data_IF_795370659272
#
_entry.id   IF_795370659272
#
_cell.length_a   1.000
_cell.length_b   1.000
_cell.length_c   1.000
_cell.angle_alpha   90.00
_cell.angle_beta   90.00
_cell.angle_gamma   90.00
#
_symmetry.space_group_name_H-M   'P 1'
#
loop_
_entity.id
_entity.type
_entity.pdbx_description
1 polymer ?
#
# COMPACT_ATOMS: atom_id res chain seq x y z
N UNK A 1 17.34 9.35 -0.88
CA UNK A 1 16.14 9.67 -0.04
C UNK A 1 15.70 8.19 0.07
N UNK A 2 15.00 8.64 1.15
CA UNK A 2 14.31 7.12 1.63
C UNK A 2 12.85 7.19 1.57
N UNK A 3 12.05 6.78 0.99
CA UNK A 3 10.84 7.09 1.12
C UNK A 3 9.90 5.62 1.93
N UNK A 4 9.20 5.81 3.11
CA UNK A 4 8.46 5.24 4.11
C UNK A 4 7.07 4.80 3.59
N UNK A 5 7.15 3.26 3.73
CA UNK A 5 5.74 2.93 3.13
C UNK A 5 5.27 1.97 4.40
N UNK A 6 4.03 2.55 5.14
CA UNK A 6 3.13 1.32 5.99
C UNK A 6 1.62 0.82 5.19
N UNK A 7 1.96 -0.43 5.56
CA UNK A 7 0.90 -1.43 4.75
C UNK A 7 -0.24 -1.88 5.94
N UNK A 8 -0.89 -1.43 5.84
CA UNK A 8 -2.22 -1.67 6.76
C UNK A 8 -3.12 -2.77 6.38
N UNK A 9 -3.64 -3.88 6.41
CA UNK A 9 -4.53 -4.32 6.20
C UNK A 9 -4.68 -6.27 7.06
N UNK A 10 -5.47 -6.71 6.56
CA UNK A 10 -5.40 -8.21 7.28
C UNK A 10 -4.80 -9.13 6.50
N UNK A 11 -3.72 -9.77 7.31
CA UNK A 11 -2.79 -10.90 7.56
C UNK A 11 -3.12 -12.15 7.01
N UNK A 12 -4.65 -12.26 7.33
CA UNK A 12 -5.17 -13.59 7.06
C UNK A 12 -6.32 -13.69 5.41
N UNK A 13 -6.92 -12.46 5.10
CA UNK A 13 -7.44 -12.73 3.91
C UNK A 13 -7.19 -12.01 2.95
N UNK A 14 -5.63 -11.20 2.95
CA UNK A 14 -5.13 -10.39 2.14
C UNK A 14 -3.43 -11.02 2.01
N UNK A 15 -2.99 -12.36 2.71
CA UNK A 15 -1.68 -12.76 2.82
C UNK A 15 -0.76 -12.46 1.41
N UNK A 16 -2.07 -13.36 0.22
CA UNK A 16 -1.03 -13.73 -0.75
C UNK A 16 -0.92 -11.78 -1.50
N UNK A 17 -1.79 -10.71 -1.10
CA UNK A 17 -1.66 -9.44 -1.71
C UNK A 17 -0.33 -8.58 -0.99
N UNK A 18 -0.41 -9.31 0.41
CA UNK A 18 0.78 -8.32 0.91
C UNK A 18 2.44 -9.03 0.86
N UNK A 19 2.15 -10.34 0.67
CA UNK A 19 3.53 -10.84 0.34
C UNK A 19 4.36 -10.31 -1.62
N UNK A 20 3.16 -10.09 -2.42
CA UNK A 20 3.22 -9.71 -3.71
C UNK A 20 3.59 -8.25 -3.73
N UNK A 21 3.35 -7.45 -3.07
CA UNK A 21 3.53 -6.10 -2.19
C UNK A 21 4.89 -5.92 -2.08
N UNK A 22 5.50 -6.97 -1.10
CA UNK A 22 6.42 -6.50 -0.86
C UNK A 22 7.89 -7.25 -1.53
N UNK A 23 7.65 -8.22 -2.35
CA UNK A 23 8.36 -8.59 -3.49
C UNK A 23 8.15 -6.89 -4.04
N UNK A 24 7.10 -6.41 -4.94
CA UNK A 24 7.20 -5.45 -5.63
C UNK A 24 7.88 -4.16 -4.98
N UNK A 25 7.81 -3.78 -3.52
CA UNK A 25 8.77 -2.75 -3.15
C UNK A 25 10.36 -3.28 -3.08
N UNK A 26 10.51 -4.29 -2.78
CA UNK A 26 11.83 -5.29 -2.58
C UNK A 26 12.55 -4.65 -4.00
N UNK A 27 12.01 -5.50 -5.05
CA UNK A 27 12.78 -5.19 -6.09
C UNK A 27 12.73 -3.50 -6.85
N UNK A 28 11.73 -2.77 -6.36
CA UNK A 28 11.71 -1.27 -6.73
C UNK A 28 13.13 -0.72 -6.08
N UNK A 29 13.11 -0.96 -4.51
CA UNK A 29 14.14 -0.39 -3.82
C UNK A 29 15.49 -0.81 -4.48
N UNK A 30 15.88 -2.08 -4.59
CA UNK A 30 17.26 -2.72 -5.67
C UNK A 30 17.27 -1.57 -7.32
N UNK A 31 15.91 -1.87 -8.09
CA UNK A 31 16.42 -1.28 -9.42
C UNK A 31 16.54 0.57 -9.03
N UNK A 32 15.61 1.12 -8.26
CA UNK A 32 16.09 2.54 -7.80
C UNK A 32 17.65 3.11 -7.13
N UNK A 33 17.58 2.65 -6.10
CA UNK A 33 19.24 2.36 -5.21
C UNK A 33 19.83 2.38 -5.95
N UNK A 34 20.20 1.59 -6.69
CA UNK A 34 21.49 1.39 -7.97
C UNK A 34 21.68 2.82 -9.02
N UNK A 35 20.34 3.31 -9.20
CA UNK A 35 19.85 4.27 -10.30
C UNK A 35 20.19 5.47 -9.94
N UNK A 36 19.79 5.76 -8.48
CA UNK A 36 19.33 7.10 -8.29
C UNK A 36 19.54 7.50 -6.36
N UNK A 37 19.96 6.62 -6.11
CA UNK A 37 20.28 6.53 -4.44
C UNK A 37 18.57 6.66 -3.57
N UNK A 38 17.68 6.23 -4.06
CA UNK A 38 16.58 6.19 -3.92
C UNK A 38 15.73 4.65 -2.84
N UNK A 39 15.54 4.93 -1.78
CA UNK A 39 15.25 4.05 -1.21
C UNK A 39 13.42 3.64 -0.79
N UNK A 40 12.96 2.29 -1.10
CA UNK A 40 11.56 2.51 -0.21
C UNK A 40 11.57 1.11 1.03
N UNK A 41 11.09 1.48 1.81
CA UNK A 41 10.78 1.05 3.22
C UNK A 41 9.54 0.48 3.34
N UNK A 42 9.43 -0.59 3.10
CA UNK A 42 7.86 -1.07 3.39
C UNK A 42 7.88 -1.85 4.86
N UNK A 43 7.10 -1.03 5.47
CA UNK A 43 6.76 -1.64 7.05
C UNK A 43 5.49 -2.66 7.29
N UNK A 44 5.23 -3.25 7.56
CA UNK A 44 4.03 -4.31 7.56
C UNK A 44 4.43 -5.00 9.23
N UNK A 45 3.21 -4.91 9.47
CA UNK A 45 3.04 -5.85 10.84
C UNK A 45 3.42 -6.97 11.24
N UNK A 46 3.60 -8.03 10.13
CA UNK A 46 4.29 -9.19 10.30
C UNK A 46 6.04 -8.98 10.23
N UNK A 47 7.15 -7.62 10.19
CA UNK A 47 7.97 -8.00 9.65
C UNK A 47 8.42 -7.10 11.81
N UNK A 48 7.75 -6.71 12.34
CA UNK A 48 7.88 -6.81 13.96
C UNK A 48 7.77 -8.03 14.67
N UNK A 49 9.07 -7.88 16.00
CA UNK A 49 9.51 -8.67 16.65
C UNK A 49 8.51 -8.87 17.63
N UNK A 50 8.24 -10.83 18.36
CA UNK A 50 7.36 -11.24 18.97
C UNK A 50 7.40 -10.17 20.53
N UNK A 51 8.16 -9.93 20.80
CA UNK A 51 9.02 -9.26 22.22
C UNK A 51 7.88 -8.62 23.03
N UNK A 52 7.83 -8.83 24.14
CA UNK A 52 6.76 -8.20 24.84
C UNK A 52 7.26 -6.93 24.94
N UNK A 53 6.41 -5.71 24.65
CA UNK A 53 7.11 -4.19 24.99
C UNK A 53 5.76 -3.80 25.84
N UNK A 54 6.47 -2.84 26.52
CA UNK A 54 5.71 -1.96 27.64
C UNK A 54 4.78 -1.36 27.39
N UNK A 55 4.54 -0.66 25.71
CA UNK A 55 3.52 0.26 25.15
C UNK A 55 2.40 -0.77 24.34
N UNK A 56 2.91 -1.85 24.09
CA UNK A 56 1.84 -2.80 23.23
C UNK A 56 2.27 -2.66 21.82
N UNK A 57 2.14 -3.64 21.07
CA UNK A 57 2.67 -3.71 19.85
C UNK A 57 1.89 -2.36 18.59
N UNK A 58 0.35 -1.70 19.26
CA UNK A 58 -0.23 -0.93 18.71
C UNK A 58 0.61 0.45 18.81
N UNK A 59 0.85 0.97 19.82
CA UNK A 59 2.09 2.46 19.98
C UNK A 59 3.11 2.22 18.91
N UNK A 60 3.43 0.88 18.51
CA UNK A 60 4.67 0.88 17.64
C UNK A 60 3.83 1.44 16.35
N UNK A 61 2.60 0.71 15.69
CA UNK A 61 2.41 0.81 14.33
C UNK A 61 1.49 2.37 14.33
N UNK A 62 1.29 3.12 15.64
CA UNK A 62 0.74 4.33 15.47
C UNK A 62 2.19 5.67 15.40
N UNK A 63 2.76 4.89 15.67
CA UNK A 63 4.83 5.97 15.36
C UNK A 63 5.15 5.68 14.44
N UNK A 64 4.59 4.24 13.55
CA UNK A 64 5.03 3.92 12.35
C UNK A 64 4.51 4.81 11.15
N UNK A 65 3.25 4.46 11.41
CA UNK A 65 2.33 5.37 10.69
C UNK A 65 2.96 7.30 10.68
N UNK A 66 2.81 7.53 11.88
CA UNK A 66 3.00 8.96 11.69
C UNK A 66 4.01 9.30 11.22
N UNK A 67 5.71 7.88 11.20
CA UNK A 67 6.97 8.21 10.21
C UNK A 67 6.53 7.91 8.94
N UNK A 68 5.98 7.59 8.44
CA UNK A 68 5.79 7.09 6.82
C UNK A 68 5.25 8.07 5.95
N UNK A 69 5.95 8.17 4.78
CA UNK A 69 5.77 9.22 3.91
C UNK A 69 4.40 8.71 3.43
N UNK A 70 3.70 7.73 2.81
CA UNK A 70 2.65 6.88 2.34
C UNK A 70 2.28 6.23 3.23
N UNK A 71 0.86 5.84 3.60
CA UNK A 71 -0.03 4.73 4.13
C UNK A 71 -1.12 4.07 2.83
N UNK A 72 -0.75 3.01 3.03
CA UNK A 72 -1.62 1.97 1.82
C UNK A 72 -2.70 1.04 3.21
N UNK A 73 -3.97 1.35 2.66
CA UNK A 73 -4.76 0.64 3.17
C UNK A 73 -5.37 0.02 2.38
N UNK A 74 -5.66 -1.53 2.52
CA UNK A 74 -5.80 -2.94 1.94
C UNK A 74 -6.97 -3.57 2.78
N UNK A 75 -8.54 -3.60 1.87
CA UNK A 75 -9.67 -4.07 3.06
C UNK A 75 -10.52 -5.19 1.55
N UNK A 76 -10.69 -6.65 2.44
CA UNK A 76 -11.05 -7.47 1.55
C UNK A 76 -12.91 -7.71 2.17
N UNK A 77 -12.85 -8.28 2.87
CA UNK A 77 -14.65 -8.66 3.61
C UNK A 77 -14.51 -8.25 4.69
N UNK A 78 -13.84 -8.70 5.64
CA UNK A 78 -13.64 -8.00 7.00
C UNK A 78 -13.14 -7.26 7.15
N UNK A 79 -13.44 -5.67 8.06
CA UNK A 79 -12.94 -4.17 8.12
C UNK A 79 -12.50 -4.72 9.86
N UNK A 80 -10.98 -4.98 10.11
CA UNK A 80 -10.45 -5.45 11.29
C UNK A 80 -10.40 -4.14 12.34
N UNK A 81 -10.35 -4.13 13.47
CA UNK A 81 -10.74 -3.20 14.37
C UNK A 81 -9.54 -2.02 14.48
N UNK A 82 -8.17 -2.84 14.27
CA UNK A 82 -6.86 -2.16 14.04
C UNK A 82 -6.36 -1.56 12.87
N UNK A 83 -7.02 -2.22 11.62
CA UNK A 83 -6.86 -1.83 10.51
C UNK A 83 -7.82 0.10 10.64
N UNK A 84 -8.87 -0.30 11.33
CA UNK A 84 -9.56 1.23 11.28
C UNK A 84 -8.61 1.94 12.70
N UNK A 85 -8.34 1.82 13.58
CA UNK A 85 -7.77 2.61 14.35
C UNK A 85 -6.29 3.16 13.36
N UNK A 86 -5.46 2.37 12.74
CA UNK A 86 -4.74 2.97 12.00
C UNK A 86 -4.99 4.28 10.88
N UNK A 87 -5.90 3.65 10.24
CA UNK A 87 -6.33 4.69 9.33
C UNK A 87 -6.91 6.25 9.92
N UNK A 88 -7.72 5.78 11.55
CA UNK A 88 -8.12 6.98 12.31
C UNK A 88 -6.58 8.11 12.31
N UNK A 89 -5.55 7.13 12.70
CA UNK A 89 -4.04 7.45 13.24
C UNK A 89 -3.37 8.42 11.98
N UNK A 90 -3.65 7.37 10.95
CA UNK A 90 -2.73 8.04 9.58
C UNK A 90 -3.74 9.53 9.09
N UNK A 91 -5.16 9.81 9.52
CA UNK A 91 -5.65 11.07 8.90
C UNK A 91 -5.67 11.92 10.19
N UNK A 92 -5.89 11.77 11.26
CA UNK A 92 -5.11 12.96 12.41
C UNK A 92 -3.76 13.07 11.64
N UNK A 93 -2.59 12.18 11.67
CA UNK A 93 -1.74 13.11 11.12
C UNK A 93 -1.44 13.82 9.82
N UNK A 94 -2.11 13.16 8.80
CA UNK A 94 -2.75 13.97 7.76
C UNK A 94 -3.18 15.32 7.84
N UNK A 95 -4.25 15.19 9.16
CA UNK A 95 -4.82 16.81 9.65
C UNK A 95 -3.71 17.82 9.81
N UNK A 96 -2.96 17.27 10.80
CA UNK A 96 -2.50 17.79 11.50
C UNK A 96 -0.72 18.20 10.92
N UNK A 97 -0.35 17.51 9.95
CA UNK A 97 0.97 17.31 9.40
C UNK A 97 1.18 17.67 8.22
N UNK A 98 0.55 17.16 7.22
CA UNK A 98 0.27 17.10 6.28
C UNK A 98 0.41 15.86 5.42
N UNK A 99 0.68 14.78 6.17
CA UNK A 99 1.24 13.74 5.62
C UNK A 99 0.86 12.44 7.19
N UNK A 100 0.67 11.09 6.63
CA UNK A 100 1.48 10.36 4.82
C UNK A 100 0.34 10.93 4.09
N UNK A 101 0.98 10.61 2.78
CA UNK A 101 -0.04 10.36 2.03
C UNK A 101 -1.20 8.81 1.93
N UNK A 102 -2.38 8.76 2.09
CA UNK A 102 -3.16 7.59 2.13
C UNK A 102 -4.06 7.36 1.11
N UNK A 103 -4.16 5.65 0.61
CA UNK A 103 -4.36 5.40 -0.02
C UNK A 103 -5.28 4.44 0.44
N UNK A 104 -6.70 3.82 -0.19
CA UNK A 104 -7.27 3.36 -0.12
C UNK A 104 -8.04 2.15 -1.16
N UNK A 105 -7.66 0.59 -0.67
CA UNK A 105 -8.28 -0.55 -1.98
C UNK A 105 -8.77 -1.17 -1.25
N UNK A 106 -9.76 -1.48 -2.29
CA UNK A 106 -11.32 -2.82 -1.45
C UNK A 106 -10.45 -3.99 -2.75
N UNK A 107 -10.64 -5.06 -1.99
CA UNK A 107 -10.82 -6.32 -3.17
C UNK A 107 -12.13 -6.75 -3.66
N UNK A 108 -12.01 -6.72 -4.72
CA UNK A 108 -13.66 -6.64 -5.36
C UNK A 108 -13.69 -8.10 -5.44
N UNK A 109 -15.69 -8.79 -5.50
CA UNK A 109 -15.53 -10.00 -5.17
C UNK A 109 -15.45 -10.37 -7.03
N UNK A 110 -16.19 -11.47 -7.34
CA UNK A 110 -15.91 -12.25 -8.79
C UNK A 110 -17.28 -11.70 -9.04
N UNK A 111 -17.99 -10.44 -8.42
CA UNK A 111 -18.98 -9.82 -9.45
C UNK A 111 -18.48 -8.22 -9.67
N UNK A 112 -17.65 -8.00 -9.34
CA UNK A 112 -16.72 -6.56 -9.23
C UNK A 112 -17.31 -5.52 -8.25
N UNK A 113 -17.91 -6.32 -7.02
CA UNK A 113 -18.38 -5.38 -5.62
C UNK A 113 -17.66 -5.45 -4.80
N UNK A 114 -17.81 -4.73 -3.58
CA UNK A 114 -17.15 -4.89 -2.33
C UNK A 114 -18.40 -5.96 -1.64
N UNK A 115 -17.43 -6.66 -0.99
CA UNK A 115 -18.23 -7.49 -0.19
C UNK A 115 -18.05 -7.37 1.20
N UNK A 116 -19.04 -7.85 2.41
CA UNK A 116 -18.97 -8.24 3.63
C UNK A 116 -19.08 -6.69 4.47
N UNK A 117 -18.43 -6.83 5.54
CA UNK A 117 -18.43 -5.87 6.03
C UNK A 117 -17.74 -4.53 5.30
N UNK A 118 -16.61 -4.73 4.85
CA UNK A 118 -16.46 -3.52 4.07
C UNK A 118 -17.05 -2.92 3.05
N UNK A 119 -18.37 -3.34 2.92
CA UNK A 119 -19.37 -2.40 1.66
C UNK A 119 -20.07 -1.45 2.54
N UNK A 120 -20.41 -1.88 3.70
CA UNK A 120 -20.37 -0.96 4.60
C UNK A 120 -19.42 0.36 5.30
N UNK A 121 -18.36 -0.27 5.49
CA UNK A 121 -17.36 0.94 5.85
C UNK A 121 -16.93 1.16 4.41
N UNK A 122 -17.08 1.30 2.92
CA UNK A 122 -17.17 1.92 1.90
C UNK A 122 -17.46 2.54 2.02
N UNK A 123 -19.34 3.05 1.95
CA UNK A 123 -20.13 3.65 2.10
C UNK A 123 -19.94 4.73 3.71
N UNK A 124 -19.32 4.51 4.60
CA UNK A 124 -19.01 5.33 5.37
C UNK A 124 -18.24 6.44 5.33
N UNK A 125 -16.82 5.75 4.23
CA UNK A 125 -15.33 6.55 3.48
C UNK A 125 -16.23 7.23 2.80
N UNK A 126 -17.32 7.35 2.00
CA UNK A 126 -17.55 8.03 0.55
C UNK A 126 -18.22 9.01 1.40
N UNK A 127 -19.30 8.53 2.48
CA UNK A 127 -20.20 9.74 3.29
C UNK A 127 -19.24 10.77 3.54
N UNK A 128 -17.87 10.58 4.16
CA UNK A 128 -16.64 11.04 4.67
C UNK A 128 -15.94 11.80 3.59
N UNK A 129 -16.50 11.66 2.53
CA UNK A 129 -15.79 12.37 1.51
C UNK A 129 -14.26 11.84 1.00
N UNK A 130 -14.09 11.07 1.59
CA UNK A 130 -12.80 9.81 1.58
C UNK A 130 -12.81 9.12 -0.17
N UNK A 131 -11.55 9.16 -0.81
CA UNK A 131 -11.84 8.56 -1.65
C UNK A 131 -10.66 7.45 -1.54
N UNK A 132 -11.44 6.06 -1.99
CA UNK A 132 -11.13 5.01 -2.26
C UNK A 132 -10.82 4.54 -4.06
N UNK A 133 -9.87 2.81 -4.03
CA UNK A 133 -10.57 2.39 -5.51
C UNK A 133 -10.75 0.68 -5.36
N UNK A 134 -11.30 0.52 -6.12
CA UNK A 134 -11.37 -1.70 -6.53
C UNK A 134 -10.24 -1.70 -6.52
N UNK A 135 -10.27 -3.52 -6.64
CA UNK A 135 -8.94 -4.08 -7.75
C UNK A 135 -9.47 -5.37 -7.47
N UNK A 136 -10.08 -6.55 -8.35
CA UNK A 136 -10.11 -7.56 -8.51
C UNK A 136 -8.84 -8.71 -8.96
N UNK A 137 -8.24 -8.75 -9.46
CA UNK A 137 -6.34 -8.79 -9.65
C UNK A 137 -5.08 -8.17 -8.71
N UNK A 138 -4.68 -9.29 -8.56
CA UNK A 138 -2.95 -8.92 -8.48
C UNK A 138 -2.43 -8.04 -8.93
N UNK A 139 -2.61 -8.22 -10.73
CA UNK A 139 -2.04 -7.20 -11.16
C UNK A 139 -2.50 -6.04 -11.58
N UNK A 140 -3.39 -5.76 -11.08
CA UNK A 140 -4.40 -4.35 -10.71
C UNK A 140 -3.85 -3.49 -9.65
N UNK A 141 -3.84 -4.54 -8.22
CA UNK A 141 -3.66 -3.88 -7.45
C UNK A 141 -1.92 -3.39 -7.48
N UNK A 142 -1.14 -4.16 -8.16
CA UNK A 142 0.43 -4.47 -8.57
C UNK A 142 0.40 -2.87 -9.40
N UNK A 143 -0.74 -2.44 -10.49
CA UNK A 143 -1.10 -1.25 -11.18
C UNK A 143 -0.70 -0.25 -10.21
N UNK A 144 -2.05 -0.34 -9.12
CA UNK A 144 -2.40 1.14 -8.30
C UNK A 144 -1.48 1.18 -7.29
N UNK A 145 -0.44 0.08 -7.06
CA UNK A 145 0.99 0.76 -6.73
C UNK A 145 1.55 1.64 -7.05
N UNK A 146 2.27 0.79 -8.18
CA UNK A 146 3.04 1.49 -9.02
C UNK A 146 2.67 2.95 -9.38
N UNK A 147 1.55 3.07 -9.36
CA UNK A 147 0.82 4.19 -10.01
C UNK A 147 0.95 5.66 -8.56
N UNK A 148 0.83 4.99 -7.59
CA UNK A 148 1.46 5.68 -6.30
C UNK A 148 2.67 6.21 -6.23
N UNK A 149 3.52 4.98 -6.47
CA UNK A 149 5.15 5.38 -6.69
C UNK A 149 5.29 6.61 -7.88
N UNK A 150 4.96 6.03 -8.60
CA UNK A 150 4.90 7.24 -9.97
C UNK A 150 4.70 8.54 -9.22
N UNK A 151 3.54 8.24 -8.88
CA UNK A 151 2.55 9.86 -8.64
C UNK A 151 3.77 10.85 -7.14
N UNK A 152 4.56 9.73 -6.24
CA UNK A 152 5.14 9.91 -5.16
C UNK A 152 6.11 10.93 -5.62
N UNK A 153 6.99 10.40 -6.46
CA UNK A 153 8.44 10.70 -7.20
C UNK A 153 8.14 11.88 -7.79
N UNK A 154 7.08 12.35 -8.62
CA UNK A 154 6.86 12.85 -9.53
C UNK A 154 6.54 14.42 -8.66
N UNK A 155 5.92 14.39 -7.98
CA UNK A 155 5.56 15.39 -6.95
C UNK A 155 6.79 16.11 -5.98
N UNK A 156 7.78 14.79 -5.95
CA UNK A 156 9.02 15.38 -5.15
C UNK A 156 9.84 15.62 -6.30
N UNK A 157 9.42 15.76 -7.43
CA UNK A 157 11.16 16.36 -8.77
C UNK A 157 12.19 15.28 -9.01
N UNK A 158 11.78 14.06 -8.48
CA UNK A 158 12.42 12.67 -8.70
C UNK A 158 12.22 11.96 -10.24
N UNK A 159 12.93 10.98 -10.86
CA UNK A 159 12.65 10.47 -11.95
C UNK A 159 11.51 9.68 -11.69
N UNK A 160 10.65 9.16 -12.20
CA UNK A 160 9.92 8.58 -12.31
C UNK A 160 10.23 7.17 -12.98
N UNK A 161 9.14 6.11 -12.56
CA UNK A 161 10.04 4.63 -13.33
C UNK A 161 10.08 4.52 -14.97
N UNK A 162 10.88 4.10 -15.59
CA UNK A 162 10.34 3.76 -16.68
C UNK A 162 9.48 2.41 -17.06
N UNK A 163 8.69 2.60 -17.60
CA UNK A 163 7.35 1.80 -17.61
C UNK A 163 7.34 1.31 -19.41
N UNK A 164 7.43 -0.03 -19.38
CA UNK A 164 7.29 -0.58 -21.12
C UNK A 164 6.90 -2.01 -21.11
N UNK A 165 5.64 -1.86 -21.72
CA UNK A 165 4.87 -3.03 -22.29
C UNK A 165 5.22 -3.89 -23.55
N UNK A 166 5.88 -4.68 -23.27
CA UNK A 166 6.38 -5.73 -24.36
C UNK A 166 6.10 -7.26 -23.90
N UNK A 167 5.53 -7.87 -25.13
CA UNK A 167 4.56 -9.37 -25.57
C UNK A 167 4.05 -9.61 -24.50
N UNK A 168 3.41 -9.07 -23.61
CA UNK A 168 2.06 -8.86 -22.88
C UNK A 168 3.09 -9.07 -21.40
N UNK A 169 3.60 -8.46 -21.04
CA UNK A 169 4.83 -8.43 -19.87
C UNK A 169 4.73 -6.44 -19.77
N UNK A 170 4.63 -6.28 -18.66
CA UNK A 170 4.69 -5.31 -17.79
C UNK A 170 6.47 -4.83 -17.26
N UNK A 171 7.33 -4.06 -18.08
CA UNK A 171 8.40 -4.11 -16.95
C UNK A 171 8.79 -3.20 -16.85
N UNK A 172 9.33 -2.83 -15.70
CA UNK A 172 9.62 -1.61 -14.70
C UNK A 172 10.98 -1.29 -14.22
N UNK A 173 11.24 -0.42 -14.76
CA UNK A 173 12.80 -0.12 -14.84
C UNK A 173 13.84 -1.32 -15.27
N UNK A 174 13.37 -2.09 -16.23
CA UNK A 174 13.95 -3.10 -17.04
C UNK A 174 14.37 -4.46 -16.14
N UNK A 175 13.92 -4.50 -14.85
CA UNK A 175 13.95 -5.86 -13.75
C UNK A 175 13.18 -6.29 -12.96
N UNK A 176 12.14 -5.37 -13.08
CA UNK A 176 10.78 -6.00 -12.53
C UNK A 176 9.61 -6.21 -13.55
N UNK A 177 9.01 -7.23 -13.94
CA UNK A 177 8.40 -7.75 -14.68
C UNK A 177 6.89 -8.58 -14.45
N UNK A 178 5.75 -7.70 -14.74
CA UNK A 178 4.44 -8.44 -14.36
C UNK A 178 3.98 -8.85 -15.79
N UNK A 179 3.99 -10.25 -15.38
CA UNK A 179 2.97 -11.08 -16.82
C UNK A 179 1.91 -10.78 -16.77
N UNK A 180 1.14 -9.87 -18.02
CA UNK A 180 -0.22 -10.01 -17.83
C UNK A 180 -1.04 -10.65 -18.47
N UNK A 181 -0.46 -11.94 -18.85
CA UNK A 181 -1.03 -13.06 -19.09
C UNK A 181 -1.20 -14.36 -18.08
N UNK A 182 -0.82 -13.70 -16.77
CA UNK A 182 -0.92 -14.82 -15.60
C UNK A 182 -1.74 -14.06 -14.39
N UNK A 183 -2.33 -12.80 -14.92
CA UNK A 183 -2.78 -12.08 -14.02
C UNK A 183 -4.46 -13.03 -13.61
#
# INVERSE_FOLDING_TARGET
MTIKIFLASSIVELHDERIAIGDLFGRLDEAYFDKCGIRFELEKCEDYDDSIRTEGAQAQYDTDISNSDIVVFLFAKSVGEYTKHELEVAMENLKEKGSPKIYIFFKLDSSGAIAGEAESFSKELSDSQMSYSGFESMLELKIHILNIVVNYLKTHGKEEPYIDLRNGKLYVERNIIIDLRKA
#
